data_IF_229193963604
#
_entry.id   IF_229193963604
#
_cell.length_a   1.000
_cell.length_b   1.000
_cell.length_c   1.000
_cell.angle_alpha   90.00
_cell.angle_beta   90.00
_cell.angle_gamma   90.00
#
_symmetry.space_group_name_H-M   'P 1'
#
loop_
_entity.id
_entity.type
_entity.pdbx_description
1 polymer ?
#
# COMPACT_ATOMS: atom_id res chain seq x y z
N UNK A 1 5.26 53.37 -57.62
CA UNK A 1 4.49 52.47 -56.94
C UNK A 1 4.81 51.22 -57.33
N UNK A 2 3.88 50.83 -55.99
CA UNK A 2 4.77 48.90 -56.09
C UNK A 2 5.49 48.28 -54.95
N UNK A 3 5.03 48.58 -53.82
CA UNK A 3 6.09 47.95 -52.65
C UNK A 3 5.86 46.11 -52.86
N UNK A 4 6.73 45.50 -52.19
CA UNK A 4 6.79 44.06 -52.16
C UNK A 4 7.68 43.32 -51.58
N UNK A 5 7.76 42.83 -50.55
CA UNK A 5 8.37 41.49 -49.46
C UNK A 5 8.39 40.74 -49.95
N UNK A 6 9.00 39.65 -49.36
CA UNK A 6 8.37 38.27 -49.04
C UNK A 6 9.12 37.13 -49.94
N UNK A 7 9.73 35.76 -49.30
CA UNK A 7 9.88 35.47 -48.55
C UNK A 7 10.60 34.41 -48.61
N UNK A 8 12.06 34.10 -47.69
CA UNK A 8 12.68 32.82 -47.39
C UNK A 8 11.77 31.58 -47.18
N UNK A 9 11.98 30.51 -47.76
CA UNK A 9 11.66 29.65 -47.45
C UNK A 9 11.95 28.89 -46.82
N UNK A 10 11.44 28.83 -45.00
CA UNK A 10 11.88 28.26 -44.15
C UNK A 10 10.96 26.89 -44.26
N UNK A 11 11.66 25.77 -43.97
CA UNK A 11 10.90 24.11 -44.18
C UNK A 11 11.87 24.02 -42.74
N UNK A 12 10.39 24.36 -41.68
CA UNK A 12 10.28 23.95 -40.92
C UNK A 12 10.22 22.07 -40.71
N UNK A 13 11.26 21.41 -39.97
CA UNK A 13 11.05 20.18 -39.90
C UNK A 13 10.17 20.06 -38.65
N UNK A 14 9.17 19.23 -39.15
CA UNK A 14 7.82 18.48 -37.96
C UNK A 14 8.45 18.23 -36.58
N UNK A 15 8.31 19.17 -35.50
CA UNK A 15 9.36 18.49 -34.70
C UNK A 15 7.99 17.60 -33.82
N UNK A 16 7.88 16.22 -34.33
CA UNK A 16 6.93 15.56 -33.70
C UNK A 16 7.49 13.81 -33.58
N UNK A 17 8.13 14.17 -32.46
CA UNK A 17 8.74 12.93 -31.58
C UNK A 17 9.09 12.32 -30.25
N UNK A 18 7.94 13.52 -29.72
CA UNK A 18 7.88 13.73 -27.83
C UNK A 18 6.82 12.85 -27.15
N UNK A 19 5.70 12.53 -28.37
CA UNK A 19 4.29 12.13 -27.97
C UNK A 19 4.19 10.68 -27.16
N UNK A 20 5.66 9.35 -27.85
CA UNK A 20 5.16 8.42 -27.97
C UNK A 20 5.70 7.94 -26.83
N UNK A 21 6.93 7.78 -26.37
CA UNK A 21 7.47 7.31 -25.00
C UNK A 21 6.67 8.05 -23.99
N UNK A 22 6.06 8.61 -23.60
CA UNK A 22 5.16 9.04 -22.58
C UNK A 22 4.19 8.19 -22.58
N UNK A 23 3.18 8.26 -23.98
CA UNK A 23 1.99 7.38 -23.71
C UNK A 23 2.13 5.51 -23.15
N UNK A 24 3.33 5.43 -23.74
CA UNK A 24 3.74 3.69 -23.80
C UNK A 24 3.99 3.82 -22.21
N UNK A 25 4.57 4.81 -21.97
CA UNK A 25 4.79 4.80 -19.86
C UNK A 25 3.37 4.63 -18.97
N UNK A 26 2.62 5.58 -19.52
CA UNK A 26 1.41 5.89 -18.83
C UNK A 26 0.12 4.86 -18.89
N UNK A 27 0.07 3.75 -20.21
CA UNK A 27 -0.21 2.50 -20.87
C UNK A 27 0.61 1.39 -19.82
N UNK A 28 1.64 1.36 -19.21
CA UNK A 28 2.19 0.40 -18.91
C UNK A 28 1.85 0.40 -17.44
N UNK A 29 1.50 1.38 -16.39
CA UNK A 29 1.31 1.95 -15.37
C UNK A 29 0.09 1.75 -15.20
N UNK A 30 -0.80 2.31 -16.15
CA UNK A 30 -2.45 1.51 -15.77
C UNK A 30 -2.54 0.13 -15.67
N UNK A 31 -1.58 -0.15 -16.51
CA UNK A 31 -1.86 -1.63 -16.82
C UNK A 31 -1.44 -2.27 -15.69
N UNK A 32 0.08 -2.16 -15.30
CA UNK A 32 0.27 -2.77 -13.50
C UNK A 32 -0.87 -2.19 -12.61
N UNK A 33 -1.26 -1.07 -12.37
CA UNK A 33 -2.23 -0.95 -11.27
C UNK A 33 -3.34 -1.50 -11.56
N UNK A 34 -3.70 -1.78 -12.61
CA UNK A 34 -5.05 -2.74 -12.44
C UNK A 34 -5.17 -4.49 -12.53
N UNK A 35 -3.62 -4.96 -12.70
CA UNK A 35 -3.30 -5.90 -12.16
C UNK A 35 -3.74 -6.12 -10.78
N UNK A 36 -4.09 -7.60 -10.13
CA UNK A 36 -4.21 -8.21 -9.22
C UNK A 36 -3.36 -8.28 -8.61
N UNK A 37 -3.08 -8.56 -7.27
CA UNK A 37 -2.07 -8.88 -6.70
C UNK A 37 -1.83 -8.80 -5.12
N UNK A 38 -0.46 -9.28 -4.80
CA UNK A 38 -0.07 -9.27 -3.45
C UNK A 38 0.75 -8.03 -2.52
N UNK A 39 0.70 -7.55 -1.49
CA UNK A 39 1.58 -6.62 -1.13
C UNK A 39 2.73 -7.38 0.04
N UNK A 40 4.23 -7.15 -0.24
CA UNK A 40 5.29 -7.25 0.35
C UNK A 40 5.91 -6.34 1.02
N UNK A 41 6.32 -6.56 2.13
CA UNK A 41 6.79 -5.31 3.35
C UNK A 41 8.67 -5.28 2.66
N UNK A 42 9.03 -4.69 2.78
CA UNK A 42 10.50 -4.27 2.34
C UNK A 42 11.10 -3.71 3.72
N UNK A 43 12.05 -4.19 4.63
CA UNK A 43 12.92 -2.92 5.29
C UNK A 43 13.91 -2.29 4.67
N UNK A 44 14.13 -1.36 4.48
CA UNK A 44 15.17 -0.57 3.42
C UNK A 44 16.05 0.36 5.02
N UNK A 45 15.57 0.22 6.10
CA UNK A 45 16.80 0.86 6.58
C UNK A 45 17.72 -0.26 7.67
N UNK A 46 18.82 0.75 8.69
CA UNK A 46 19.33 0.02 9.40
C UNK A 46 18.88 0.23 11.03
N UNK A 47 18.09 0.81 11.43
CA UNK A 47 17.43 1.15 12.21
C UNK A 47 16.62 -0.12 13.11
N UNK A 48 16.57 -1.19 12.22
CA UNK A 48 15.27 -2.38 13.10
C UNK A 48 16.73 -3.20 13.11
N UNK A 49 16.33 -4.26 14.43
CA UNK A 49 17.23 -5.14 14.93
C UNK A 49 16.70 -6.27 13.62
N UNK A 50 17.81 -7.44 13.83
CA UNK A 50 17.68 -8.30 13.42
C UNK A 50 16.53 -9.15 13.40
N UNK A 51 15.86 -9.16 14.46
CA UNK A 51 14.36 -10.19 14.35
C UNK A 51 13.61 -9.54 13.81
N UNK A 52 13.47 -7.59 14.28
CA UNK A 52 12.83 -7.53 13.21
C UNK A 52 12.63 -7.41 11.98
N UNK A 53 13.81 -7.58 11.13
CA UNK A 53 14.17 -7.59 9.88
C UNK A 53 13.62 -8.87 9.56
N UNK A 54 13.71 -10.26 10.10
CA UNK A 54 13.86 -11.11 10.07
C UNK A 54 12.00 -11.24 10.16
N UNK A 55 11.22 -10.75 11.10
CA UNK A 55 10.00 -10.77 10.78
C UNK A 55 9.23 -9.86 9.62
N UNK A 56 9.64 -8.98 9.39
CA UNK A 56 9.17 -8.29 8.37
C UNK A 56 9.73 -7.95 6.78
N UNK A 57 10.60 -8.32 6.83
CA UNK A 57 11.36 -8.32 5.08
C UNK A 57 11.13 -8.97 4.36
N UNK A 58 10.15 -9.04 3.44
CA UNK A 58 9.87 -9.76 2.50
C UNK A 58 8.24 -10.49 3.11
N UNK A 59 8.27 -10.08 4.48
CA UNK A 59 6.53 -10.73 4.78
C UNK A 59 5.71 -9.88 3.79
N UNK A 60 4.11 -10.64 3.76
CA UNK A 60 3.02 -10.45 2.85
C UNK A 60 2.03 -9.60 4.05
N UNK A 61 0.85 -9.06 3.61
CA UNK A 61 0.30 -8.51 4.06
C UNK A 61 -0.95 -9.47 3.91
N UNK A 62 -2.01 -9.36 5.18
CA UNK A 62 -2.89 -10.10 5.28
C UNK A 62 -3.87 -9.16 5.85
N UNK A 63 -4.98 -9.37 5.66
CA UNK A 63 -6.77 -9.20 6.37
C UNK A 63 -6.82 -9.80 7.17
N UNK A 64 -7.24 -9.48 8.87
CA UNK A 64 -7.89 -10.50 9.39
C UNK A 64 -9.82 -9.88 9.99
N UNK A 65 -10.34 -10.07 10.36
CA UNK A 65 -11.90 -10.39 10.62
C UNK A 65 -12.20 -8.95 11.49
N UNK A 66 -11.15 -8.64 12.22
CA UNK A 66 -11.12 -7.03 13.16
C UNK A 66 -11.18 -5.69 11.83
N UNK A 67 -11.08 -5.98 10.35
CA UNK A 67 -11.09 -4.85 9.42
C UNK A 67 -9.51 -4.64 9.75
N UNK A 68 -8.77 -4.81 10.09
CA UNK A 68 -7.37 -4.18 9.81
C UNK A 68 -6.55 -5.10 9.04
N UNK A 69 -5.25 -4.49 8.70
CA UNK A 69 -4.09 -5.20 8.06
C UNK A 69 -2.65 -5.26 8.86
N UNK A 70 -2.55 -6.21 8.41
CA UNK A 70 -1.20 -7.07 9.66
C UNK A 70 -0.14 -7.79 8.12
N UNK A 71 1.37 -7.53 8.75
CA UNK A 71 2.38 -7.79 8.13
C UNK A 71 2.75 -9.26 9.26
N UNK A 72 3.11 -10.48 8.18
CA UNK A 72 3.49 -11.62 8.82
C UNK A 72 4.19 -12.18 7.98
N UNK A 73 4.98 -13.04 8.40
CA UNK A 73 5.47 -14.31 7.57
C UNK A 73 4.63 -15.86 7.82
N UNK A 74 3.43 -15.41 9.04
CA UNK A 74 2.75 -16.80 10.00
C UNK A 74 1.54 -16.29 10.32
N UNK A 75 0.32 -16.45 9.04
CA UNK A 75 -0.72 -15.61 9.53
C UNK A 75 -1.51 -16.70 10.04
N UNK A 76 -2.30 -16.15 10.68
CA UNK A 76 -3.23 -16.88 11.66
C UNK A 76 -4.16 -18.02 10.66
N UNK A 77 -5.26 -18.73 10.83
CA UNK A 77 -6.08 -19.41 10.13
C UNK A 77 -7.31 -18.57 9.92
N UNK A 78 -7.39 -17.20 10.65
CA UNK A 78 -8.11 -16.36 10.03
C UNK A 78 -7.76 -15.51 9.00
N UNK A 79 -6.73 -15.18 8.99
CA UNK A 79 -6.10 -14.16 7.87
C UNK A 79 -6.30 -14.45 6.75
N UNK A 80 -6.53 -13.72 5.74
CA UNK A 80 -6.65 -13.75 4.46
C UNK A 80 -5.71 -13.01 3.83
N UNK A 81 -4.72 -13.26 2.79
CA UNK A 81 -3.41 -12.81 2.16
C UNK A 81 -4.25 -11.47 1.13
N UNK A 82 -3.54 -10.65 1.15
CA UNK A 82 -4.06 -8.82 0.50
C UNK A 82 -4.40 -9.43 -0.97
N UNK A 83 -5.24 -9.25 -1.46
CA UNK A 83 -5.44 -9.69 -2.89
C UNK A 83 -6.19 -8.64 -3.73
N UNK A 84 -5.53 -7.61 -4.21
CA UNK A 84 -6.13 -6.53 -4.50
C UNK A 84 -5.50 -5.66 -5.74
N UNK A 85 -5.80 -4.71 -5.94
CA UNK A 85 -5.26 -3.75 -7.28
C UNK A 85 -5.96 -2.59 -6.96
N UNK A 86 -5.55 -1.25 -7.52
CA UNK A 86 -5.72 0.21 -7.60
C UNK A 86 -6.99 -0.01 -8.68
N UNK A 87 -8.01 0.97 -7.99
CA UNK A 87 -8.75 1.12 -8.42
C UNK A 87 -9.87 2.55 -8.62
N UNK A 88 -10.21 2.79 -9.07
CA UNK A 88 -10.81 4.51 -9.82
C UNK A 88 -11.76 4.60 -8.19
N UNK A 89 -11.61 5.84 -7.08
CA UNK A 89 -12.30 5.91 -6.59
C UNK A 89 -13.87 6.35 -7.03
N UNK A 90 -15.32 6.01 -7.01
CA UNK A 90 -16.24 7.22 -7.58
C UNK A 90 -16.50 8.73 -6.83
N UNK A 91 -16.19 8.87 -5.71
CA UNK A 91 -16.60 9.95 -4.76
C UNK A 91 -15.34 10.97 -5.00
N UNK A 92 -13.93 10.43 -5.35
CA UNK A 92 -12.73 11.38 -5.71
C UNK A 92 -12.91 12.19 -7.10
N UNK A 93 -13.13 13.95 -6.81
CA UNK A 93 -13.27 14.70 -7.36
C UNK A 93 -11.71 14.83 -8.61
N UNK A 94 -11.90 15.10 -9.68
CA UNK A 94 -11.41 14.83 -10.71
C UNK A 94 -9.69 14.45 -10.68
N UNK A 95 -8.85 14.82 -9.39
CA UNK A 95 -7.90 14.99 -9.27
C UNK A 95 -6.80 13.93 -8.97
N UNK A 96 -7.83 12.90 -7.66
CA UNK A 96 -7.46 12.05 -6.57
C UNK A 96 -7.33 10.51 -7.69
N UNK A 97 -6.65 10.05 -8.09
CA UNK A 97 -6.23 9.51 -9.22
C UNK A 97 -6.08 7.88 -9.21
N UNK A 98 -6.36 7.30 -7.49
CA UNK A 98 -6.97 6.04 -7.23
C UNK A 98 -7.07 5.51 -6.10
N UNK A 99 -7.52 4.83 -5.44
CA UNK A 99 -7.85 4.19 -4.32
C UNK A 99 -7.09 2.81 -4.42
N UNK A 100 -7.54 2.55 -3.36
CA UNK A 100 -7.22 0.50 -3.50
C UNK A 100 -7.87 0.15 -2.90
N UNK A 101 -8.08 -1.33 -3.54
CA UNK A 101 -9.16 -2.24 -2.92
C UNK A 101 -8.75 -3.86 -3.18
N UNK A 102 -9.10 -4.57 -2.46
CA UNK A 102 -8.49 -6.34 -1.80
C UNK A 102 -10.33 -6.46 -1.79
N UNK A 103 -9.72 -8.25 -2.33
CA UNK A 103 -10.89 -8.93 -1.83
C UNK A 103 -10.97 -9.54 -0.45
N UNK A 104 -11.93 -9.52 -0.06
CA UNK A 104 -12.62 -10.17 2.06
C UNK A 104 -12.30 -11.64 1.36
N UNK A 105 -12.61 -12.21 2.99
CA UNK A 105 -12.65 -13.69 2.98
C UNK A 105 -13.90 -14.57 2.61
N UNK A 106 -15.17 -13.59 2.67
CA UNK A 106 -16.10 -13.86 2.89
C UNK A 106 -16.57 -14.85 1.93
N UNK A 107 -17.76 -15.31 1.63
CA UNK A 107 -18.32 -15.92 0.37
C UNK A 107 -19.83 -15.39 0.45
N UNK A 108 -19.77 -15.08 -0.98
CA UNK A 108 -18.77 -14.39 -1.62
C UNK A 108 -17.84 -13.76 -1.26
N UNK A 109 -16.37 -13.80 -2.21
CA UNK A 109 -15.49 -12.57 -1.99
C UNK A 109 -16.13 -11.22 -2.28
N UNK A 110 -15.56 -10.09 -1.47
CA UNK A 110 -16.27 -8.85 -1.42
C UNK A 110 -15.24 -8.51 -1.91
N UNK A 111 -15.57 -7.09 -2.79
CA UNK A 111 -14.25 -6.11 -3.23
C UNK A 111 -14.52 -4.96 -2.01
N UNK A 112 -13.27 -5.00 -1.10
CA UNK A 112 -13.41 -3.65 0.20
C UNK A 112 -12.23 -2.44 -0.22
N UNK A 113 -12.65 -1.71 -0.18
CA UNK A 113 -12.03 -0.36 -0.05
C UNK A 113 -10.25 -0.51 1.06
N UNK A 114 -9.32 -0.86 0.55
CA UNK A 114 -8.45 -0.36 1.62
C UNK A 114 -8.30 1.08 2.06
N UNK A 115 -7.80 1.78 3.10
CA UNK A 115 -8.36 2.84 3.60
C UNK A 115 -7.14 2.84 5.04
N UNK A 116 -7.05 4.65 4.65
CA UNK A 116 -6.02 4.99 6.29
C UNK A 116 -6.85 5.58 7.36
N UNK A 117 -7.17 4.92 8.53
CA UNK A 117 -7.83 5.52 9.69
C UNK A 117 -7.39 7.14 9.66
N UNK A 118 -7.84 7.84 10.00
CA UNK A 118 -7.71 9.59 9.73
C UNK A 118 -7.57 10.01 11.64
N UNK A 119 -7.69 8.75 12.12
CA UNK A 119 -7.32 9.33 13.67
C UNK A 119 -6.46 8.39 14.08
N UNK A 120 -6.04 7.47 13.92
CA UNK A 120 -5.10 5.88 14.22
C UNK A 120 -3.87 6.12 13.66
N UNK A 121 -4.39 6.47 12.43
CA UNK A 121 -3.27 6.14 11.44
C UNK A 121 -2.79 4.58 10.92
N UNK A 122 -4.06 3.95 10.80
CA UNK A 122 -4.41 2.21 11.37
C UNK A 122 -4.68 2.52 9.65
N UNK A 123 -3.77 1.17 9.15
CA UNK A 123 -4.75 0.66 7.96
C UNK A 123 -5.48 -0.06 7.89
N UNK A 124 -6.77 -0.06 7.11
CA UNK A 124 -8.07 -0.71 7.08
C UNK A 124 -8.69 -1.26 6.30
N UNK A 125 -9.62 -1.99 6.10
CA UNK A 125 -10.41 -2.02 4.84
C UNK A 125 -11.59 -2.46 5.30
N UNK A 126 -12.73 -2.69 4.15
CA UNK A 126 -14.18 -2.33 4.53
C UNK A 126 -15.00 -1.59 3.74
N UNK A 127 -15.73 -1.76 3.68
CA UNK A 127 -17.21 -1.18 2.19
C UNK A 127 -17.10 0.23 2.34
N UNK A 128 -18.23 0.81 1.43
CA UNK A 128 -17.93 2.46 1.73
C UNK A 128 -18.52 3.23 2.42
N UNK A 129 -19.33 2.81 3.46
CA UNK A 129 -19.71 2.98 4.89
C UNK A 129 -18.53 3.61 5.96
N UNK A 130 -17.65 2.40 5.21
CA UNK A 130 -16.75 2.26 6.21
C UNK A 130 -15.54 3.14 6.07
N UNK A 131 -15.38 4.02 4.84
CA UNK A 131 -14.38 4.77 4.84
C UNK A 131 -15.13 5.90 4.89
N UNK A 132 -15.84 6.55 5.36
CA UNK A 132 -16.41 7.66 5.99
C UNK A 132 -15.40 8.27 6.39
N UNK A 133 -14.98 10.28 6.11
CA UNK A 133 -13.78 10.30 7.03
C UNK A 133 -12.38 10.17 6.88
N UNK A 134 -12.21 8.79 6.58
CA UNK A 134 -10.88 7.93 6.22
C UNK A 134 -10.03 8.72 4.96
N UNK A 135 -9.07 8.46 4.52
CA UNK A 135 -8.49 8.76 3.59
C UNK A 135 -7.98 7.33 2.68
N UNK A 136 -8.82 7.44 1.74
CA UNK A 136 -9.16 6.52 0.66
C UNK A 136 -7.77 6.42 -0.88
N UNK A 137 -6.98 7.25 -0.74
CA UNK A 137 -6.16 7.80 -1.65
C UNK A 137 -5.85 9.17 -1.49
N UNK A 138 -5.04 9.92 -2.60
CA UNK A 138 -4.36 8.60 -3.95
C UNK A 138 -3.33 7.91 -3.35
N UNK A 139 -3.42 6.80 -3.74
CA UNK A 139 -2.77 5.71 -3.78
C UNK A 139 -2.18 5.35 -4.99
N UNK A 140 -0.81 4.69 -5.12
CA UNK A 140 -0.13 5.09 -6.30
C UNK A 140 1.12 3.91 -6.53
N UNK A 141 1.43 4.24 -7.36
CA UNK A 141 2.79 3.00 -7.58
C UNK A 141 4.03 4.43 -7.78
N UNK A 142 5.05 4.32 -7.25
CA UNK A 142 6.40 4.88 -7.18
C UNK A 142 7.01 5.01 -8.61
N UNK A 143 7.16 3.84 -8.63
CA UNK A 143 7.49 3.19 -10.21
C UNK A 143 6.97 1.77 -10.85
N UNK A 144 7.07 1.48 -11.90
CA UNK A 144 6.20 0.39 -11.99
C UNK A 144 7.32 -0.85 -12.19
N UNK A 145 8.44 -0.78 -12.20
CA UNK A 145 9.53 -1.67 -12.40
C UNK A 145 9.77 -2.32 -10.83
N UNK A 146 9.36 -1.58 -10.36
CA UNK A 146 9.88 -2.42 -8.77
C UNK A 146 8.69 -2.15 -8.20
N UNK A 147 7.64 -1.53 -8.01
CA UNK A 147 6.01 -1.72 -7.93
C UNK A 147 5.67 -0.96 -6.53
N UNK A 148 6.13 -0.22 -5.80
CA UNK A 148 6.41 0.34 -5.16
C UNK A 148 5.19 1.37 -4.65
N UNK A 149 4.64 0.81 -3.78
CA UNK A 149 3.23 1.81 -3.08
C UNK A 149 3.52 2.62 -2.47
N UNK A 150 2.55 4.03 -2.78
CA UNK A 150 2.28 5.04 -2.04
C UNK A 150 1.17 5.84 -1.97
N UNK A 151 0.78 6.18 -0.31
CA UNK A 151 -0.21 6.99 -0.18
C UNK A 151 -0.36 8.67 -0.14
N UNK A 152 -0.84 9.16 -0.72
CA UNK A 152 -0.74 10.84 -0.77
C UNK A 152 1.10 11.25 -1.55
N UNK A 153 1.23 10.38 -2.54
CA UNK A 153 2.63 10.46 -2.70
C UNK A 153 3.62 10.50 -2.23
N UNK A 154 3.58 9.58 -0.98
CA UNK A 154 5.06 9.45 0.41
C UNK A 154 5.02 8.09 0.29
N UNK A 155 6.02 8.13 0.64
CA UNK A 155 6.37 6.13 1.01
C UNK A 155 6.10 6.35 2.76
N UNK A 156 5.62 6.56 3.62
CA UNK A 156 5.67 6.02 5.11
C UNK A 156 5.14 4.99 5.51
N UNK A 157 4.98 4.13 5.39
CA UNK A 157 4.40 3.06 5.56
C UNK A 157 5.20 2.31 7.36
N UNK A 158 4.54 2.17 7.96
CA UNK A 158 4.63 1.59 9.18
C UNK A 158 4.31 0.17 9.70
N UNK A 159 5.11 -0.96 10.22
CA UNK A 159 4.74 -2.24 10.56
C UNK A 159 4.75 -1.59 12.14
N UNK A 160 3.57 -1.87 12.83
CA UNK A 160 3.71 -1.46 14.40
C UNK A 160 3.00 -2.60 15.33
N UNK A 161 3.74 -2.29 16.31
CA UNK A 161 2.96 -3.61 17.58
C UNK A 161 2.70 -2.71 18.68
N UNK A 162 1.48 -2.86 19.28
CA UNK A 162 1.32 -1.69 20.20
C UNK A 162 1.44 -2.56 21.71
N UNK A 163 1.92 -1.53 22.66
CA UNK A 163 1.99 -2.58 24.09
C UNK A 163 1.14 -3.50 24.59
N UNK A 164 -0.19 -3.30 23.89
CA UNK A 164 -1.30 -4.40 24.84
C UNK A 164 -0.78 -5.75 23.78
N UNK A 165 -0.47 -5.60 22.35
CA UNK A 165 -0.45 -6.80 21.92
C UNK A 165 1.21 -7.26 22.00
N UNK A 166 2.11 -6.72 22.13
CA UNK A 166 3.62 -6.97 22.93
C UNK A 166 3.41 -7.46 24.41
N UNK A 167 2.44 -7.30 25.65
CA UNK A 167 2.08 -8.06 26.28
C UNK A 167 1.43 -9.48 26.33
N UNK A 168 0.29 -9.46 25.78
CA UNK A 168 -0.36 -10.67 25.01
C UNK A 168 0.93 -11.79 24.52
N UNK A 169 1.40 -11.24 23.29
CA UNK A 169 2.52 -11.91 23.07
C UNK A 169 3.43 -13.08 23.90
N UNK A 170 3.93 -11.67 24.92
CA UNK A 170 4.80 -12.48 25.87
C UNK A 170 4.25 -12.98 26.83
N UNK A 171 3.22 -13.16 27.26
CA UNK A 171 2.01 -14.19 28.32
C UNK A 171 2.14 -15.19 27.46
N UNK A 172 1.65 -15.31 26.02
CA UNK A 172 1.24 -16.70 24.95
C UNK A 172 3.16 -17.60 25.04
N UNK A 173 4.00 -16.40 25.37
CA UNK A 173 5.12 -17.36 25.45
C UNK A 173 5.33 -18.04 26.48
N UNK A 174 5.36 -17.04 27.71
CA UNK A 174 5.66 -17.47 29.16
C UNK A 174 4.96 -19.25 29.50
N UNK A 175 3.30 -18.79 28.78
CA UNK A 175 2.49 -20.00 28.97
C UNK A 175 3.02 -21.10 28.16
N UNK A 176 4.58 -20.86 27.04
CA UNK A 176 4.88 -22.28 26.42
C UNK A 176 3.70 -22.74 25.32
N UNK A 177 2.94 -21.67 24.84
CA UNK A 177 1.34 -21.59 23.89
C UNK A 177 1.83 -20.74 22.79
N UNK A 178 3.29 -20.20 22.78
CA UNK A 178 3.75 -19.47 21.31
C UNK A 178 4.10 -20.91 20.17
N UNK A 179 3.43 -20.26 19.45
CA UNK A 179 3.28 -21.46 18.07
C UNK A 179 1.92 -22.24 17.91
N UNK A 180 0.94 -22.43 18.97
CA UNK A 180 0.19 -23.19 18.82
C UNK A 180 -0.85 -22.34 17.63
N UNK A 181 -2.00 -23.77 16.55
CA UNK A 181 -2.60 -23.10 15.58
C UNK A 181 -3.37 -22.04 16.28
N UNK A 182 -2.99 -20.47 15.78
CA UNK A 182 -3.37 -19.26 16.50
C UNK A 182 -2.84 -18.34 17.15
N UNK A 183 -1.37 -18.75 17.07
CA UNK A 183 -0.46 -17.86 17.87
C UNK A 183 -0.47 -16.28 16.97
N UNK A 184 -0.23 -15.33 17.49
CA UNK A 184 -0.40 -13.95 17.27
C UNK A 184 1.19 -13.39 16.90
N UNK A 185 1.93 -14.61 17.20
CA UNK A 185 3.64 -14.26 17.67
C UNK A 185 4.59 -13.68 16.19
N UNK A 186 5.13 -12.54 16.19
CA UNK A 186 5.41 -11.95 14.64
C UNK A 186 4.50 -11.56 13.99
N UNK A 187 2.97 -11.20 13.90
CA UNK A 187 2.03 -10.34 13.42
C UNK A 187 2.55 -8.93 13.78
N UNK A 188 2.24 -7.43 12.61
CA UNK A 188 2.71 -6.28 13.32
C UNK A 188 1.47 -5.54 12.12
N UNK A 189 0.60 -4.47 12.73
CA UNK A 189 -0.40 -4.06 12.01
C UNK A 189 0.59 -3.06 11.22
N UNK A 190 -0.42 -2.86 10.15
CA UNK A 190 0.22 -2.16 8.92
C UNK A 190 -0.37 -0.75 9.01
N UNK A 191 0.26 0.26 9.53
CA UNK A 191 0.31 2.23 9.43
C UNK A 191 0.70 2.94 8.48
N UNK A 192 0.39 3.87 8.64
CA UNK A 192 0.91 4.85 7.47
C UNK A 192 0.79 6.43 7.78
N UNK A 193 2.31 6.75 8.39
CA UNK A 193 2.39 7.88 9.13
C UNK A 193 2.24 9.37 8.22
N UNK A 194 1.37 9.83 9.03
CA UNK A 194 0.81 10.94 8.76
C UNK A 194 1.24 11.90 9.85
N UNK A 195 2.11 12.92 9.99
CA UNK A 195 3.35 14.01 10.59
C UNK A 195 2.96 14.01 11.59
N UNK A 196 1.26 14.01 11.77
CA UNK A 196 0.44 14.80 12.94
C UNK A 196 -0.04 13.45 13.70
N UNK A 197 0.22 12.31 13.66
CA UNK A 197 -0.04 11.31 15.08
C UNK A 197 1.29 10.84 15.07
N UNK A 198 0.55 11.01 16.90
CA UNK A 198 2.25 10.08 18.09
C UNK A 198 1.17 8.82 18.28
N UNK A 199 2.37 7.92 18.20
CA UNK A 199 2.35 6.33 18.18
C UNK A 199 1.79 6.62 19.70
N UNK A 200 1.29 5.40 20.57
CA UNK A 200 1.21 5.14 21.66
C UNK A 200 1.95 5.15 22.41
N UNK A 201 2.88 5.57 23.56
CA UNK A 201 4.33 5.30 24.33
C UNK A 201 4.15 3.72 24.61
N UNK A 202 5.46 3.27 24.79
CA UNK A 202 5.72 1.59 24.52
C UNK A 202 5.68 1.02 23.41
N UNK A 203 4.78 1.89 22.29
CA UNK A 203 4.70 1.12 21.05
C UNK A 203 5.88 0.93 20.01
N UNK A 204 6.38 -0.32 19.99
CA UNK A 204 7.26 -0.72 19.02
C UNK A 204 6.97 -0.79 17.24
N UNK A 205 8.00 -0.07 16.92
CA UNK A 205 7.45 0.52 15.20
C UNK A 205 8.91 0.63 14.30
N UNK A 206 8.67 -0.46 13.10
CA UNK A 206 9.71 0.02 12.02
C UNK A 206 9.24 0.37 10.68
N UNK A 207 10.04 1.22 10.26
CA UNK A 207 9.60 1.51 8.77
C UNK A 207 10.27 0.74 7.56
N UNK A 208 9.13 0.43 6.70
CA UNK A 208 9.29 -0.03 5.56
C UNK A 208 8.43 0.31 4.29
N UNK A 209 8.79 -0.34 3.23
CA UNK A 209 8.58 0.06 1.65
C UNK A 209 7.15 -1.38 1.27
N UNK A 210 6.17 -0.86 0.96
CA UNK A 210 5.06 -1.69 0.48
C UNK A 210 5.31 -2.03 -1.12
N UNK A 211 5.78 -3.13 -1.95
CA UNK A 211 5.64 -3.63 -2.64
C UNK A 211 4.45 -4.34 -3.41
N UNK A 212 4.24 -3.81 -4.63
CA UNK A 212 2.61 -4.31 -4.80
C UNK A 212 3.19 -5.76 -5.90
N UNK A 213 2.62 -6.92 -5.78
CA UNK A 213 3.48 -8.18 -6.67
C UNK A 213 2.73 -8.37 -7.04
N UNK A 214 2.11 -8.24 -8.59
CA UNK A 214 1.02 -9.17 -9.28
C UNK A 214 0.83 -10.66 -9.26
N UNK A 215 -0.35 -10.69 -8.87
CA UNK A 215 -0.69 -12.44 -8.83
C UNK A 215 -0.73 -13.02 -10.22
N UNK A 216 0.47 -14.02 -10.45
CA UNK A 216 0.64 -14.64 -11.90
C UNK A 216 2.08 -14.57 -12.17
N UNK A 217 3.39 -14.52 -11.66
CA UNK A 217 4.73 -15.20 -11.86
C UNK A 217 5.32 -16.59 -10.79
#
# INVERSE_FOLDING_TARGET
>A
MVLGLALMGAMAPAMANIDQGSKDSEARRHHAKRQRGHLLTECYTNEETPEQRDQLHNARVYLDEDGKLYVTKQPTPTMTPFDGHFYTHPDFQPDNTSGLITLSAETPPLARWVFLDAETNEMRFGGKGDTQGHICGPFDLLDVENGYVTLERRQRWLAVKLPEQQAREKEELELGIAGSEGGVGGSWMLYFDRDEYVLPEGTKWVKLRLRHVPAGR
#
